data_IF_248010404281
#
_entry.id   IF_248010404281
#
_cell.length_a   1.000
_cell.length_b   1.000
_cell.length_c   1.000
_cell.angle_alpha   90.00
_cell.angle_beta   90.00
_cell.angle_gamma   90.00
#
_symmetry.space_group_name_H-M   'P 1'
#
loop_
_entity.id
_entity.type
_entity.pdbx_description
1 polymer ?
#
# COMPACT_ATOMS: atom_id res chain seq x y z
N UNK A 1 -30.88 59.51 -29.46
CA UNK A 1 -30.77 60.42 -28.74
C UNK A 1 -30.09 59.32 -27.18
N UNK A 2 -28.99 59.29 -26.49
CA UNK A 2 -28.47 58.99 -27.79
C UNK A 2 -27.58 57.19 -26.88
N UNK A 3 -26.29 56.61 -27.50
CA UNK A 3 -25.73 56.33 -28.46
C UNK A 3 -24.50 56.31 -27.74
N UNK A 4 -23.14 55.43 -27.95
CA UNK A 4 -22.41 55.18 -27.39
C UNK A 4 -22.02 53.84 -26.35
N UNK A 5 -21.31 52.98 -26.44
CA UNK A 5 -20.15 52.34 -27.05
C UNK A 5 -18.80 52.67 -26.63
N UNK A 6 -18.70 51.84 -25.53
CA UNK A 6 -16.66 50.77 -26.39
C UNK A 6 -15.87 51.84 -25.33
N UNK A 7 -14.24 51.51 -24.78
CA UNK A 7 -14.24 49.66 -25.49
C UNK A 7 -12.98 49.07 -23.84
N UNK A 8 -12.81 48.39 -24.57
CA UNK A 8 -11.52 46.98 -23.39
C UNK A 8 -10.42 47.95 -23.08
N UNK A 9 -9.90 47.18 -22.24
CA UNK A 9 -8.59 46.77 -21.55
C UNK A 9 -8.47 45.80 -20.69
N UNK A 10 -7.94 44.25 -21.17
CA UNK A 10 -6.67 43.90 -22.10
C UNK A 10 -5.02 44.81 -21.60
N UNK A 11 -4.88 44.08 -20.63
CA UNK A 11 -3.13 44.25 -19.63
C UNK A 11 -3.10 42.74 -19.42
N UNK A 12 -2.29 41.73 -20.76
CA UNK A 12 -0.79 41.76 -20.36
C UNK A 12 -0.28 40.72 -19.93
N UNK A 13 0.27 40.16 -19.96
CA UNK A 13 1.23 38.35 -18.98
C UNK A 13 2.15 39.36 -19.18
N UNK A 14 2.99 39.12 -18.44
CA UNK A 14 4.48 38.96 -18.43
C UNK A 14 4.90 37.55 -17.37
N UNK A 15 5.28 36.91 -17.88
CA UNK A 15 5.98 35.51 -17.35
C UNK A 15 7.64 36.01 -17.53
N UNK A 16 8.00 35.51 -15.99
CA UNK A 16 9.35 35.55 -15.79
C UNK A 16 9.23 33.99 -15.47
N UNK A 17 10.30 33.03 -16.44
CA UNK A 17 10.82 31.59 -15.99
C UNK A 17 12.52 32.09 -14.86
N UNK A 18 11.99 31.22 -13.94
CA UNK A 18 13.29 31.17 -13.43
C UNK A 18 14.13 29.97 -13.67
N UNK A 19 15.56 30.17 -13.63
CA UNK A 19 16.67 29.68 -14.11
C UNK A 19 17.00 28.51 -13.63
N UNK A 20 16.81 27.30 -14.11
CA UNK A 20 17.75 26.00 -14.14
C UNK A 20 19.47 26.10 -13.26
N UNK A 21 19.35 25.62 -12.32
CA UNK A 21 20.61 25.41 -11.69
C UNK A 21 21.10 23.95 -11.90
N UNK A 22 21.80 23.68 -11.97
CA UNK A 22 21.70 21.77 -12.01
C UNK A 22 22.64 21.46 -10.48
N UNK A 23 21.91 20.46 -10.69
CA UNK A 23 22.13 19.46 -9.44
C UNK A 23 23.61 18.73 -9.62
N UNK A 24 24.19 18.67 -8.53
CA UNK A 24 25.53 18.18 -8.10
C UNK A 24 25.07 16.59 -8.12
N UNK A 25 26.21 15.42 -8.64
CA UNK A 25 26.11 14.32 -8.71
C UNK A 25 25.86 13.57 -7.21
N UNK A 26 25.78 11.95 -7.08
CA UNK A 26 26.01 11.28 -6.30
C UNK A 26 27.32 10.81 -5.98
N UNK A 27 27.99 11.13 -5.00
CA UNK A 27 29.89 10.11 -4.97
C UNK A 27 29.17 8.68 -4.86
N UNK A 28 29.76 8.13 -5.44
CA UNK A 28 29.85 6.67 -5.01
C UNK A 28 31.15 6.17 -4.30
N UNK A 29 31.05 5.40 -3.31
CA UNK A 29 32.25 4.34 -2.87
C UNK A 29 32.30 3.82 -2.07
N UNK A 30 32.89 1.97 -1.64
CA UNK A 30 32.02 0.73 -1.75
C UNK A 30 32.51 0.14 -0.69
N UNK A 31 31.77 -0.59 -0.49
CA UNK A 31 31.82 -2.06 0.85
C UNK A 31 32.06 -2.88 -0.07
N UNK A 32 32.71 -4.21 0.57
CA UNK A 32 33.46 -4.27 1.54
C UNK A 32 34.66 -5.80 1.81
N UNK A 33 35.32 -5.99 2.59
CA UNK A 33 36.17 -6.75 2.29
C UNK A 33 36.99 -7.63 3.49
N UNK A 34 36.27 -8.55 4.44
CA UNK A 34 36.79 -9.65 5.08
C UNK A 34 36.80 -11.03 4.39
N UNK A 35 37.52 -12.03 4.76
CA UNK A 35 37.96 -12.47 6.00
C UNK A 35 39.48 -12.98 5.82
N UNK A 36 40.70 -12.99 6.62
CA UNK A 36 41.66 -14.99 7.31
C UNK A 36 41.65 -14.60 8.33
N UNK A 37 41.53 -15.79 9.25
CA UNK A 37 41.93 -16.20 10.34
C UNK A 37 43.18 -17.29 10.08
N UNK A 38 44.65 -17.21 10.72
CA UNK A 38 45.53 -18.20 11.10
C UNK A 38 45.77 -18.07 12.83
N UNK A 39 46.04 -19.18 13.07
CA UNK A 39 46.50 -19.01 14.41
C UNK A 39 47.96 -19.63 14.47
N UNK A 40 48.62 -19.27 15.91
CA UNK A 40 49.83 -20.42 15.89
C UNK A 40 49.68 -20.06 17.77
N UNK A 41 49.28 -20.96 18.58
CA UNK A 41 50.15 -22.27 19.06
C UNK A 41 51.81 -22.00 19.68
N UNK A 42 51.56 -22.25 21.23
CA UNK A 42 52.32 -22.36 22.74
C UNK A 42 53.39 -23.25 22.45
N UNK A 43 54.64 -23.05 23.16
CA UNK A 43 55.52 -23.96 24.08
C UNK A 43 56.71 -24.45 23.74
N UNK A 44 57.86 -24.59 24.47
CA UNK A 44 57.91 -24.11 26.02
C UNK A 44 59.79 -24.18 25.93
N UNK A 45 59.95 -23.33 27.00
CA UNK A 45 60.94 -23.45 28.35
C UNK A 45 61.80 -23.62 27.64
N UNK A 46 63.10 -22.92 28.62
CA UNK A 46 64.36 -23.15 29.35
C UNK A 46 64.39 -22.15 30.54
N UNK A 47 64.93 -22.95 31.91
CA UNK A 47 65.32 -22.14 32.84
C UNK A 47 66.61 -21.92 33.05
N UNK A 48 67.11 -20.26 33.09
CA UNK A 48 68.47 -20.57 33.59
C UNK A 48 68.76 -18.60 34.32
N UNK A 49 68.52 -19.38 35.96
CA UNK A 49 69.19 -17.88 36.44
C UNK A 49 70.96 -18.18 36.99
N UNK A 50 71.43 -17.58 37.75
CA UNK A 50 71.78 -15.52 37.62
C UNK A 50 73.39 -15.56 37.71
N UNK A 51 73.83 -14.36 37.46
CA UNK A 51 75.13 -13.72 37.63
C UNK A 51 74.75 -12.04 38.32
N UNK A 52 75.12 -12.26 39.50
CA UNK A 52 75.80 -10.90 39.95
C UNK A 52 75.86 -9.56 39.64
N UNK A 53 74.94 -8.54 40.49
CA UNK A 53 76.05 -7.69 41.02
C UNK A 53 76.95 -6.20 40.52
N UNK A 54 76.14 -5.21 40.39
CA UNK A 54 77.27 -3.70 40.67
C UNK A 54 76.36 -2.63 40.58
N UNK A 55 76.91 -2.24 42.24
CA UNK A 55 76.03 -1.28 42.86
C UNK A 55 75.64 0.09 42.58
N UNK A 56 74.87 0.87 42.79
CA UNK A 56 74.42 2.05 42.83
C UNK A 56 72.98 2.80 43.92
N UNK A 57 73.42 3.58 44.26
CA UNK A 57 72.15 3.58 46.05
C UNK A 57 71.45 4.34 45.34
N UNK A 58 70.05 5.22 46.18
CA UNK A 58 68.86 6.08 46.10
C UNK A 58 68.00 5.46 45.71
N UNK A 59 66.82 5.95 46.35
CA UNK A 59 65.92 5.23 47.56
C UNK A 59 64.66 5.01 47.18
N UNK A 60 64.01 3.84 48.07
CA UNK A 60 62.26 3.51 48.12
C UNK A 60 61.66 4.39 48.37
N UNK A 61 60.50 4.54 47.45
CA UNK A 61 59.51 4.85 47.70
C UNK A 61 58.56 3.84 47.70
N UNK A 62 57.69 3.66 48.76
CA UNK A 62 56.73 3.16 49.21
C UNK A 62 55.72 2.21 48.75
N UNK A 63 54.92 1.43 50.20
CA UNK A 63 54.48 0.11 49.40
C UNK A 63 53.48 0.44 48.83
N UNK A 64 53.31 -0.13 47.49
CA UNK A 64 51.66 -0.28 47.02
C UNK A 64 51.05 -1.39 47.22
N UNK A 65 50.38 -0.69 48.41
CA UNK A 65 49.24 -1.66 49.08
C UNK A 65 48.64 -2.64 47.83
N UNK A 66 48.25 -3.72 48.36
CA UNK A 66 47.33 -5.02 47.48
C UNK A 66 45.88 -4.41 46.93
N UNK A 67 46.07 -3.56 47.60
CA UNK A 67 43.95 -2.58 46.82
C UNK A 67 44.37 -2.28 45.46
N UNK A 68 45.81 -1.81 45.10
CA UNK A 68 45.35 -1.35 44.09
C UNK A 68 45.61 -2.25 42.43
N UNK A 69 45.50 -3.48 42.96
CA UNK A 69 45.74 -4.46 41.99
C UNK A 69 44.52 -5.24 41.29
N UNK A 70 43.39 -5.09 42.57
CA UNK A 70 42.19 -4.86 42.04
C UNK A 70 41.60 -3.70 40.41
N UNK A 71 42.24 -3.80 39.38
CA UNK A 71 42.09 -2.89 38.25
C UNK A 71 40.72 -3.13 37.87
N UNK A 72 39.60 -2.71 37.64
CA UNK A 72 38.04 -3.32 37.00
C UNK A 72 37.93 -4.36 36.67
N UNK A 73 37.50 -5.14 37.63
CA UNK A 73 36.31 -6.25 37.78
C UNK A 73 35.39 -5.36 37.27
N UNK A 74 35.01 -5.20 36.02
CA UNK A 74 33.44 -4.63 35.39
C UNK A 74 32.70 -5.27 35.80
N UNK A 75 31.70 -5.14 36.73
CA UNK A 75 30.63 -5.78 37.20
C UNK A 75 29.37 -5.79 35.98
N UNK A 76 29.10 -6.79 34.91
CA UNK A 76 27.89 -7.23 34.03
C UNK A 76 27.01 -6.03 34.45
N UNK A 77 27.09 -4.55 33.60
CA UNK A 77 26.00 -3.57 33.84
C UNK A 77 24.59 -4.64 33.48
N UNK A 78 23.30 -4.38 34.92
CA UNK A 78 22.25 -4.32 34.15
C UNK A 78 21.86 -3.98 32.69
N UNK A 79 21.26 -4.62 31.83
CA UNK A 79 20.40 -4.07 30.75
C UNK A 79 19.88 -3.13 31.26
N UNK A 80 19.94 -1.86 30.80
CA UNK A 80 19.09 -0.53 31.73
C UNK A 80 17.57 -1.30 31.45
N UNK A 81 16.85 -0.96 32.80
CA UNK A 81 15.40 -0.54 32.11
C UNK A 81 14.47 0.08 31.45
N UNK A 82 15.49 0.96 30.70
CA UNK A 82 14.83 2.00 29.92
C UNK A 82 15.36 1.22 28.96
N UNK A 83 16.02 0.76 28.63
CA UNK A 83 16.46 0.24 26.95
C UNK A 83 15.29 -0.99 26.86
N UNK A 84 15.10 -1.98 28.31
CA UNK A 84 13.99 -2.98 27.65
C UNK A 84 12.40 -2.25 27.39
N UNK A 85 11.94 -1.39 28.02
CA UNK A 85 11.10 -0.41 27.98
C UNK A 85 10.82 0.65 26.44
N UNK A 86 12.25 0.85 25.93
CA UNK A 86 12.22 1.50 24.63
C UNK A 86 11.83 0.37 23.70
N UNK A 87 12.15 -0.79 23.64
CA UNK A 87 12.45 -2.03 22.50
C UNK A 87 11.03 -2.12 22.89
N UNK A 88 10.32 -2.51 23.73
CA UNK A 88 8.97 -2.88 24.34
C UNK A 88 7.55 -1.57 23.26
N UNK A 89 8.16 -0.53 23.44
CA UNK A 89 7.07 0.47 22.72
C UNK A 89 7.61 0.48 21.11
N UNK A 90 8.66 0.12 20.97
CA UNK A 90 8.83 -0.26 19.63
C UNK A 90 8.43 -1.58 18.86
N UNK A 91 8.26 -2.13 19.35
CA UNK A 91 7.55 -3.77 19.29
C UNK A 91 5.99 -3.57 19.56
N UNK A 92 5.44 -3.17 20.09
CA UNK A 92 4.03 -2.62 20.11
C UNK A 92 3.61 -1.65 19.00
N UNK A 93 4.41 -0.81 18.97
CA UNK A 93 4.39 -0.11 17.00
C UNK A 93 4.56 -0.74 15.75
N UNK A 94 5.55 -1.99 15.64
CA UNK A 94 5.87 -2.73 15.15
C UNK A 94 4.58 -3.08 14.68
N UNK A 95 4.16 -4.45 15.55
CA UNK A 95 2.66 -5.28 15.56
C UNK A 95 1.51 -4.85 15.30
N UNK A 96 1.36 -3.07 15.91
CA UNK A 96 0.13 -2.14 15.51
C UNK A 96 0.01 -2.04 13.93
N UNK A 97 0.91 -1.94 13.36
CA UNK A 97 1.51 -1.69 11.79
C UNK A 97 0.86 -2.65 10.96
N UNK A 98 1.18 -3.69 11.48
CA UNK A 98 1.09 -5.43 10.52
C UNK A 98 -0.28 -5.16 10.17
N UNK A 99 -0.12 -5.66 8.69
CA UNK A 99 -1.38 -6.11 8.69
C UNK A 99 -2.00 -7.46 8.93
N UNK A 100 -0.77 -8.44 8.31
CA UNK A 100 -1.21 -10.19 8.83
C UNK A 100 -0.10 -10.43 9.87
N UNK A 101 -0.03 -11.16 10.42
CA UNK A 101 0.54 -12.30 11.22
C UNK A 101 2.24 -12.15 10.68
N UNK A 102 3.14 -11.63 12.22
CA UNK A 102 4.70 -12.23 10.98
C UNK A 102 5.49 -12.53 12.18
N UNK A 103 6.59 -13.68 11.74
CA UNK A 103 7.28 -14.04 12.74
C UNK A 103 8.29 -13.71 13.50
N UNK A 104 8.36 -13.71 14.68
CA UNK A 104 9.56 -12.87 15.79
C UNK A 104 10.69 -12.96 15.10
N UNK A 105 11.42 -14.09 14.19
CA UNK A 105 12.27 -14.06 13.33
C UNK A 105 12.42 -12.42 12.41
N UNK A 106 11.21 -12.40 11.62
CA UNK A 106 11.25 -11.50 10.65
C UNK A 106 11.18 -9.98 11.18
N UNK A 107 10.78 -10.05 12.60
CA UNK A 107 10.69 -8.24 13.41
C UNK A 107 11.79 -8.17 13.65
N UNK A 108 12.63 -9.46 14.33
CA UNK A 108 14.16 -9.29 14.71
C UNK A 108 14.79 -9.06 13.76
N UNK A 109 15.17 -9.43 12.41
CA UNK A 109 15.60 -9.03 11.35
C UNK A 109 14.97 -7.91 10.78
N UNK A 110 14.16 -7.65 10.87
CA UNK A 110 13.70 -5.89 10.32
C UNK A 110 13.91 -4.82 11.33
N UNK A 111 14.47 -5.25 12.69
CA UNK A 111 15.20 -4.70 13.73
C UNK A 111 16.55 -4.28 13.86
N UNK A 112 17.38 -5.44 13.00
CA UNK A 112 19.14 -5.16 13.13
C UNK A 112 19.07 -6.01 14.55
N UNK A 113 18.39 -6.59 14.90
CA UNK A 113 18.48 -7.22 16.66
C UNK A 113 18.42 -8.86 16.70
N UNK A 114 19.10 -9.34 17.67
CA UNK A 114 19.07 -10.61 18.12
C UNK A 114 17.46 -11.08 18.53
N UNK A 115 17.13 -12.41 18.09
CA UNK A 115 15.99 -12.93 18.31
C UNK A 115 15.55 -13.01 19.72
N UNK A 116 16.73 -13.51 20.51
CA UNK A 116 16.93 -13.65 21.83
C UNK A 116 16.20 -12.62 23.10
N UNK A 117 16.49 -11.35 21.76
CA UNK A 117 16.72 -10.28 22.81
C UNK A 117 14.73 -10.17 22.26
N UNK A 118 14.44 -9.96 21.24
CA UNK A 118 12.80 -9.50 20.66
C UNK A 118 11.82 -10.91 20.91
N UNK A 119 12.09 -12.00 21.19
CA UNK A 119 11.07 -12.81 21.07
C UNK A 119 10.93 -12.85 22.77
N UNK A 120 11.33 -12.88 23.71
CA UNK A 120 10.69 -13.11 24.98
C UNK A 120 9.70 -11.29 25.48
N UNK A 121 10.44 -10.35 25.01
CA UNK A 121 9.66 -8.98 25.08
C UNK A 121 8.27 -9.16 23.56
N UNK A 122 8.24 -10.25 22.93
CA UNK A 122 7.49 -10.23 22.29
C UNK A 122 5.93 -10.65 22.79
N UNK A 123 6.92 -11.60 23.83
CA UNK A 123 6.10 -12.75 24.76
C UNK A 123 5.36 -12.13 25.97
N UNK A 124 6.14 -10.96 26.26
CA UNK A 124 5.81 -10.18 27.48
C UNK A 124 4.76 -9.24 27.36
N UNK A 125 4.82 -8.60 26.00
CA UNK A 125 3.84 -7.81 25.23
C UNK A 125 2.63 -8.61 24.97
N UNK A 126 2.79 -10.09 24.78
CA UNK A 126 0.92 -10.41 24.55
C UNK A 126 0.65 -10.99 25.84
N UNK A 127 1.27 -11.23 26.97
CA UNK A 127 1.04 -11.28 28.19
C UNK A 127 0.48 -9.86 29.14
N UNK A 128 0.93 -8.98 28.68
CA UNK A 128 0.74 -7.48 29.37
C UNK A 128 -0.59 -7.01 28.88
N UNK A 129 -0.40 -7.45 27.52
CA UNK A 129 -1.65 -6.67 26.68
C UNK A 129 -3.20 -7.61 26.72
N UNK A 130 -2.85 -8.74 27.43
CA UNK A 130 -3.79 -9.88 27.25
C UNK A 130 -5.01 -9.28 28.42
N UNK A 131 -4.43 -8.20 29.65
CA UNK A 131 -5.15 -8.29 31.28
C UNK A 131 -6.36 -7.85 30.80
N UNK A 132 -7.55 -8.16 31.69
CA UNK A 132 -8.89 -7.88 31.34
C UNK A 132 -9.31 -5.87 30.93
N UNK A 133 -8.48 -5.45 31.51
CA UNK A 133 -8.27 -3.64 31.61
C UNK A 133 -8.48 -3.39 29.90
N UNK A 134 -7.35 -4.25 29.36
CA UNK A 134 -7.13 -3.54 27.68
C UNK A 134 -8.34 -4.20 26.50
N UNK A 135 -8.74 -3.58 26.25
CA UNK A 135 -9.95 -4.43 24.84
C UNK A 135 -9.06 -4.43 23.32
N UNK A 136 -7.96 -4.44 23.71
CA UNK A 136 -7.07 -5.15 21.90
C UNK A 136 -5.88 -5.92 23.07
N UNK A 137 -5.51 -7.17 21.98
CA UNK A 137 -4.00 -7.36 22.53
C UNK A 137 -3.01 -8.47 21.76
N UNK A 138 -2.07 -8.70 21.93
CA UNK A 138 -1.37 -9.21 21.01
C UNK A 138 -1.26 -10.84 21.22
N UNK A 139 -1.42 -11.38 20.31
CA UNK A 139 -1.46 -12.79 19.88
C UNK A 139 -0.46 -13.18 18.83
N UNK A 140 -0.24 -14.98 19.15
CA UNK A 140 0.43 -15.73 18.37
C UNK A 140 -0.50 -16.12 17.13
N UNK A 141 -0.32 -16.12 15.92
CA UNK A 141 -1.07 -16.98 14.76
C UNK A 141 -0.67 -17.15 14.05
N UNK A 142 -0.96 -18.41 13.05
CA UNK A 142 -0.11 -19.34 11.95
C UNK A 142 1.51 -19.11 12.08
N UNK A 143 2.11 -18.72 13.80
CA UNK A 143 3.52 -18.47 13.90
C UNK A 143 4.16 -17.26 13.62
N UNK A 144 3.07 -16.36 13.90
CA UNK A 144 3.62 -14.97 13.82
C UNK A 144 2.52 -14.21 14.95
N UNK A 145 3.11 -12.92 15.10
CA UNK A 145 2.51 -11.73 15.80
C UNK A 145 1.39 -10.94 15.43
N UNK A 146 0.74 -10.72 15.90
CA UNK A 146 -0.24 -9.83 15.35
C UNK A 146 -1.48 -9.10 16.14
N UNK A 147 -2.22 -7.87 16.34
CA UNK A 147 -2.80 -7.00 17.01
C UNK A 147 -4.31 -7.82 16.70
N UNK A 148 -4.77 -8.23 17.66
CA UNK A 148 -6.24 -8.29 17.61
C UNK A 148 -7.27 -7.54 18.81
N UNK A 149 -8.56 -7.29 18.53
CA UNK A 149 -9.80 -7.09 19.76
C UNK A 149 -10.33 -8.17 20.38
N UNK A 150 -10.06 -8.08 21.52
CA UNK A 150 -10.60 -9.20 22.56
C UNK A 150 -11.81 -9.86 22.18
N UNK A 151 -12.24 -11.28 21.85
CA UNK A 151 -13.66 -11.75 21.76
C UNK A 151 -14.89 -11.31 22.47
N UNK A 152 -15.00 -10.59 24.25
CA UNK A 152 -15.42 -9.94 24.67
C UNK A 152 -15.83 -9.15 24.44
N UNK A 153 -15.21 -8.40 23.35
CA UNK A 153 -16.27 -7.04 22.63
C UNK A 153 -16.24 -7.61 21.37
N UNK A 154 -16.62 -8.93 20.87
CA UNK A 154 -17.20 -9.41 19.70
C UNK A 154 -18.69 -8.36 18.98
N UNK A 155 -19.35 -8.79 19.62
CA UNK A 155 -21.04 -7.97 19.29
C UNK A 155 -20.78 -6.38 19.67
N UNK A 156 -20.15 -6.00 20.29
CA UNK A 156 -20.10 -4.27 20.42
C UNK A 156 -19.48 -3.75 18.94
N UNK A 157 -18.09 -4.43 18.76
CA UNK A 157 -17.53 -4.40 17.70
C UNK A 157 -17.90 -4.70 16.23
N UNK A 158 -18.95 -5.66 16.31
CA UNK A 158 -19.44 -6.24 15.06
C UNK A 158 -20.64 -5.15 14.89
N UNK A 159 -21.33 -4.88 15.84
CA UNK A 159 -22.32 -3.82 15.77
C UNK A 159 -21.83 -1.99 15.46
N UNK A 160 -20.93 -2.09 15.72
CA UNK A 160 -20.19 -0.65 15.60
C UNK A 160 -19.39 -0.01 13.94
N UNK A 161 -18.91 -1.30 13.66
CA UNK A 161 -18.44 -1.69 12.38
C UNK A 161 -19.65 -2.13 11.13
N UNK A 162 -20.71 -2.51 11.43
CA UNK A 162 -21.77 -1.93 11.07
C UNK A 162 -22.67 -0.96 10.68
N UNK A 163 -22.85 -0.14 11.34
CA UNK A 163 -22.86 1.58 11.80
C UNK A 163 -21.83 1.85 10.80
N UNK A 164 -20.39 1.92 11.02
CA UNK A 164 -19.27 2.68 10.15
C UNK A 164 -19.72 2.67 8.72
N UNK A 165 -19.53 3.99 7.96
CA UNK A 165 -19.64 4.06 6.72
C UNK A 165 -18.83 2.66 6.13
N UNK A 166 -19.25 1.58 5.67
CA UNK A 166 -18.39 1.07 4.92
C UNK A 166 -17.81 1.47 3.99
N UNK A 167 -16.73 2.02 3.12
CA UNK A 167 -16.05 2.51 1.89
C UNK A 167 -16.35 2.15 1.03
N UNK A 168 -18.08 2.72 0.52
CA UNK A 168 -18.64 1.89 -0.18
C UNK A 168 -17.45 1.66 -1.69
N UNK A 169 -16.97 -0.03 -1.95
CA UNK A 169 -16.47 -0.01 -3.00
C UNK A 169 -16.88 0.39 -4.49
N UNK A 170 -16.87 0.93 -5.48
CA UNK A 170 -16.84 1.41 -6.76
C UNK A 170 -17.25 0.27 -7.63
N UNK A 171 -18.29 0.50 -8.59
CA UNK A 171 -18.33 -0.88 -9.62
C UNK A 171 -17.19 0.01 -10.53
N UNK A 172 -16.83 -1.34 -11.34
CA UNK A 172 -15.78 -1.79 -12.27
C UNK A 172 -16.18 -0.07 -13.08
N UNK A 173 -17.50 -0.21 -13.30
CA UNK A 173 -17.73 1.09 -14.49
C UNK A 173 -17.30 2.27 -13.96
N UNK A 174 -17.53 2.72 -12.59
CA UNK A 174 -17.50 3.64 -11.82
C UNK A 174 -15.92 3.95 -11.57
N UNK A 175 -14.76 2.85 -11.35
CA UNK A 175 -13.65 2.91 -11.72
C UNK A 175 -12.93 3.17 -13.03
N UNK A 176 -13.50 2.56 -13.53
CA UNK A 176 -13.19 3.18 -15.36
C UNK A 176 -13.85 4.64 -15.26
N UNK A 177 -14.84 4.78 -15.06
CA UNK A 177 -15.17 6.52 -15.46
C UNK A 177 -14.55 7.45 -14.40
N UNK A 178 -14.09 6.94 -13.11
CA UNK A 178 -12.69 7.43 -12.48
C UNK A 178 -11.92 7.67 -12.86
N UNK A 179 -10.93 6.90 -13.58
CA UNK A 179 -9.86 6.84 -13.99
C UNK A 179 -9.70 8.04 -15.81
N UNK A 180 -10.83 7.95 -16.32
CA UNK A 180 -11.20 8.70 -17.69
C UNK A 180 -11.12 10.03 -16.89
N UNK A 181 -11.34 10.21 -15.75
CA UNK A 181 -11.61 11.98 -15.46
C UNK A 181 -9.97 12.09 -14.86
N UNK A 182 -9.37 11.17 -13.79
CA UNK A 182 -8.49 11.76 -13.18
C UNK A 182 -7.03 11.93 -14.25
N UNK A 183 -7.17 10.86 -15.32
CA UNK A 183 -6.37 11.27 -16.78
C UNK A 183 -6.47 12.15 -17.78
N UNK A 184 -7.85 12.48 -17.93
CA UNK A 184 -7.87 13.56 -19.12
C UNK A 184 -8.49 14.64 -18.35
N UNK A 185 -8.96 14.85 -17.68
CA UNK A 185 -9.56 16.28 -16.85
C UNK A 185 -8.59 18.29 -17.29
N UNK A 186 -9.32 19.16 -17.22
CA UNK A 186 -10.78 18.79 -16.97
C UNK A 186 -11.66 18.31 -18.27
N UNK A 187 -12.63 17.61 -17.92
CA UNK A 187 -13.20 16.61 -18.99
C UNK A 187 -14.91 16.92 -18.77
N UNK A 188 -15.77 16.66 -20.10
CA UNK A 188 -17.26 16.74 -19.88
C UNK A 188 -17.78 15.90 -20.42
N UNK A 189 -18.90 15.39 -19.87
CA UNK A 189 -19.71 14.16 -19.60
C UNK A 189 -19.61 13.64 -21.22
N UNK A 190 -20.03 14.44 -22.63
CA UNK A 190 -20.15 13.94 -23.58
C UNK A 190 -18.72 13.28 -24.03
N UNK A 191 -17.29 13.95 -23.44
CA UNK A 191 -15.97 13.03 -23.95
C UNK A 191 -15.61 11.76 -23.08
N UNK A 192 -16.20 11.66 -21.67
CA UNK A 192 -16.04 10.56 -20.71
C UNK A 192 -16.98 9.38 -21.43
N UNK A 193 -18.07 9.75 -22.11
CA UNK A 193 -19.37 8.71 -22.90
C UNK A 193 -18.34 8.35 -23.75
N UNK A 194 -17.71 9.04 -25.32
CA UNK A 194 -16.64 8.67 -26.16
C UNK A 194 -16.12 7.98 -25.71
N UNK A 195 -15.27 8.00 -24.87
CA UNK A 195 -13.98 7.31 -24.46
C UNK A 195 -14.36 5.76 -24.04
N UNK A 196 -15.56 6.18 -23.44
CA UNK A 196 -16.06 4.66 -23.08
C UNK A 196 -16.76 3.88 -24.03
N UNK A 197 -17.68 4.54 -24.82
CA UNK A 197 -18.12 3.47 -25.76
C UNK A 197 -19.40 3.19 -25.58
N UNK A 198 -20.08 3.52 -23.92
CA UNK A 198 -21.33 3.11 -23.29
C UNK A 198 -21.67 3.96 -22.76
N UNK A 199 -23.08 4.15 -22.55
CA UNK A 199 -24.19 5.20 -21.82
C UNK A 199 -23.92 5.02 -20.37
N UNK A 200 -23.52 5.89 -19.99
CA UNK A 200 -23.34 5.59 -18.17
C UNK A 200 -23.41 7.05 -17.47
N UNK A 201 -24.70 7.54 -17.59
CA UNK A 201 -24.83 8.61 -17.20
C UNK A 201 -24.86 8.90 -15.31
N UNK A 202 -25.46 7.70 -14.79
CA UNK A 202 -25.47 7.21 -13.46
C UNK A 202 -24.15 7.69 -12.59
N UNK A 203 -23.25 7.01 -13.14
CA UNK A 203 -21.67 6.81 -12.79
C UNK A 203 -21.66 7.91 -12.04
N UNK A 204 -21.50 9.32 -12.92
CA UNK A 204 -20.73 10.34 -12.65
C UNK A 204 -21.57 11.36 -11.38
N UNK A 205 -23.19 10.81 -10.96
CA UNK A 205 -23.87 11.61 -9.94
C UNK A 205 -23.69 10.65 -8.68
N UNK A 206 -22.94 9.19 -8.97
CA UNK A 206 -22.59 8.55 -7.77
C UNK A 206 -20.94 8.96 -7.37
N UNK A 207 -19.97 9.34 -8.46
CA UNK A 207 -18.39 9.67 -8.03
C UNK A 207 -18.81 11.32 -7.44
N UNK A 208 -19.36 12.11 -7.88
CA UNK A 208 -20.17 13.32 -6.83
C UNK A 208 -20.67 13.76 -5.69
N UNK A 209 -21.52 12.26 -5.52
CA UNK A 209 -21.92 12.32 -4.53
C UNK A 209 -20.86 11.90 -3.26
N UNK A 210 -20.02 11.10 -3.74
CA UNK A 210 -19.12 10.72 -2.73
C UNK A 210 -17.75 11.09 -2.73
N UNK A 211 -17.97 12.50 -3.63
CA UNK A 211 -17.08 13.67 -3.30
C UNK A 211 -15.72 13.23 -3.95
N UNK A 212 -15.49 12.62 -4.74
CA UNK A 212 -14.26 11.96 -4.83
C UNK A 212 -13.98 12.53 -6.67
N UNK A 213 -15.17 13.49 -7.23
CA UNK A 213 -14.98 14.10 -8.70
C UNK A 213 -15.57 15.66 -8.00
N UNK A 214 -15.69 16.45 -8.53
CA UNK A 214 -16.46 17.60 -8.88
C UNK A 214 -16.30 18.30 -10.27
N UNK A 215 -16.97 19.54 -10.28
CA UNK A 215 -17.01 20.70 -11.31
C UNK A 215 -15.82 21.72 -11.09
N UNK A 216 -15.36 21.78 -12.60
CA UNK A 216 -14.44 22.56 -13.03
C UNK A 216 -14.83 23.57 -13.85
N UNK A 217 -16.23 24.10 -13.70
CA UNK A 217 -16.57 25.02 -14.65
C UNK A 217 -16.96 24.60 -15.68
N UNK A 218 -17.64 24.95 -16.71
CA UNK A 218 -18.05 24.95 -18.46
C UNK A 218 -17.06 25.13 -19.65
N UNK A 219 -17.19 24.17 -20.33
CA UNK A 219 -16.49 24.51 -21.55
C UNK A 219 -16.94 25.61 -22.17
N UNK A 220 -16.37 26.66 -23.10
CA UNK A 220 -16.45 27.82 -23.64
C UNK A 220 -16.81 26.94 -25.35
N UNK A 221 -18.18 26.33 -25.20
CA UNK A 221 -18.48 25.36 -26.78
C UNK A 221 -19.96 25.54 -26.57
N UNK A 222 -20.34 25.09 -27.49
CA UNK A 222 -22.35 25.33 -27.87
C UNK A 222 -22.80 24.22 -26.85
N UNK A 223 -23.56 25.06 -26.08
CA UNK A 223 -24.41 23.91 -25.14
C UNK A 223 -23.72 24.38 -23.75
N UNK A 224 -22.41 24.96 -23.46
CA UNK A 224 -21.57 25.15 -22.68
C UNK A 224 -22.23 23.91 -21.22
N UNK A 225 -21.25 22.58 -21.65
CA UNK A 225 -21.15 21.59 -21.14
C UNK A 225 -20.75 21.22 -19.96
N UNK A 226 -21.03 20.80 -19.03
CA UNK A 226 -20.22 21.26 -17.32
C UNK A 226 -19.13 20.35 -17.74
N UNK A 227 -17.53 20.56 -17.20
CA UNK A 227 -16.02 20.30 -16.62
C UNK A 227 -16.28 19.47 -15.28
N UNK A 228 -15.37 18.57 -15.74
CA UNK A 228 -15.52 17.78 -14.75
C UNK A 228 -14.23 17.44 -13.86
N UNK A 229 -13.38 17.47 -12.58
CA UNK A 229 -12.03 16.97 -12.03
C UNK A 229 -12.11 16.03 -10.79
N UNK A 230 -11.14 15.54 -10.62
CA UNK A 230 -11.01 14.58 -9.18
C UNK A 230 -10.85 16.08 -8.36
N UNK A 231 -10.98 15.52 -6.80
CA UNK A 231 -10.65 16.57 -5.37
C UNK A 231 -9.56 15.70 -4.79
N UNK A 232 -9.42 16.80 -3.64
CA UNK A 232 -8.08 16.37 -2.57
C UNK A 232 -8.76 14.44 -2.00
N UNK A 233 -10.26 14.46 -1.91
CA UNK A 233 -10.66 12.82 -1.56
C UNK A 233 -9.62 12.05 -2.49
N UNK A 234 -10.24 12.29 -3.72
CA UNK A 234 -9.38 11.42 -4.20
C UNK A 234 -7.80 11.00 -4.02
N UNK A 235 -7.24 12.44 -4.10
CA UNK A 235 -5.76 11.96 -3.43
C UNK A 235 -5.27 10.90 -2.66
N UNK A 236 -5.98 11.46 -1.45
CA UNK A 236 -6.45 10.78 0.15
C UNK A 236 -6.77 9.99 -0.19
N UNK A 237 -7.43 8.88 -0.98
CA UNK A 237 -8.57 7.55 -1.00
C UNK A 237 -7.57 6.98 -1.69
N UNK A 238 -6.62 7.37 -2.75
CA UNK A 238 -5.50 7.11 -3.44
C UNK A 238 -4.82 6.40 -2.86
N UNK A 239 -3.93 6.86 -1.92
CA UNK A 239 -2.49 7.55 -1.14
C UNK A 239 -1.94 8.03 -2.11
N UNK A 240 -2.00 9.01 -2.68
CA UNK A 240 -1.66 10.30 -3.95
C UNK A 240 -1.56 11.19 -2.73
N UNK A 241 -0.10 12.21 -2.89
CA UNK A 241 0.25 13.38 -2.73
C UNK A 241 -0.06 14.13 -3.74
N UNK A 242 0.24 13.98 -4.94
CA UNK A 242 -0.56 15.04 -6.37
C UNK A 242 -0.75 13.97 -7.44
N UNK A 243 -1.44 14.42 -8.59
CA UNK A 243 -2.25 13.61 -9.70
C UNK A 243 -0.54 13.33 -10.59
N UNK A 244 0.78 13.99 -10.24
CA UNK A 244 1.72 13.57 -11.44
C UNK A 244 2.33 11.71 -10.62
N UNK A 245 1.91 11.47 -9.85
CA UNK A 245 1.94 10.16 -9.51
C UNK A 245 0.86 9.25 -9.92
N UNK A 246 0.77 9.75 -10.45
CA UNK A 246 -0.65 8.36 -11.41
C UNK A 246 -0.03 7.99 -12.55
N UNK A 247 -0.03 6.87 -12.27
CA UNK A 247 1.16 6.17 -13.33
C UNK A 247 0.92 6.18 -14.88
N UNK A 248 1.92 6.40 -15.45
CA UNK A 248 1.73 6.59 -17.33
C UNK A 248 1.41 5.22 -17.51
N UNK A 249 0.91 5.81 -18.93
CA UNK A 249 0.26 4.18 -19.83
C UNK A 249 1.38 3.10 -20.12
N UNK A 250 2.58 3.66 -20.02
CA UNK A 250 4.07 2.64 -20.11
C UNK A 250 4.01 1.91 -18.79
N UNK A 251 3.85 2.55 -17.35
CA UNK A 251 4.16 2.04 -16.15
C UNK A 251 2.96 0.97 -15.88
N UNK A 252 1.62 1.70 -16.29
CA UNK A 252 0.25 0.21 -16.48
C UNK A 252 0.65 -0.48 -17.24
N UNK A 253 1.33 -1.06 -18.19
CA UNK A 253 1.39 -2.08 -19.07
C UNK A 253 2.44 -2.85 -18.67
N UNK A 254 3.62 -2.36 -17.64
CA UNK A 254 4.61 -2.76 -17.17
C UNK A 254 4.09 -3.52 -15.88
N UNK A 255 2.72 -2.69 -14.92
CA UNK A 255 2.47 -3.08 -13.81
C UNK A 255 1.54 -4.56 -14.14
N UNK A 256 0.68 -4.09 -15.14
CA UNK A 256 -0.09 -5.13 -15.69
C UNK A 256 0.81 -6.53 -16.27
N UNK A 257 1.91 -6.39 -16.60
CA UNK A 257 2.34 -7.22 -17.29
C UNK A 257 3.13 -8.08 -15.88
N UNK A 258 3.32 -7.62 -14.47
CA UNK A 258 3.75 -8.12 -13.49
C UNK A 258 2.93 -8.60 -12.45
N UNK A 259 1.91 -7.66 -12.70
CA UNK A 259 0.34 -8.48 -11.73
C UNK A 259 -0.08 -10.14 -12.82
N UNK A 260 -0.15 -9.90 -13.61
CA UNK A 260 -0.57 -11.00 -14.73
C UNK A 260 0.88 -12.29 -14.80
N UNK A 261 1.88 -12.19 -14.47
CA UNK A 261 3.32 -12.93 -14.02
C UNK A 261 2.78 -13.76 -12.69
N UNK A 262 2.33 -12.65 -11.64
CA UNK A 262 2.00 -13.13 -10.29
C UNK A 262 0.84 -14.06 -9.90
N UNK A 263 -0.21 -14.29 -10.94
CA UNK A 263 -1.35 -14.81 -11.44
C UNK A 263 -0.94 -16.07 -11.66
N UNK A 264 0.00 -16.15 -12.83
CA UNK A 264 0.19 -17.54 -13.64
C UNK A 264 1.01 -18.30 -12.58
N UNK A 265 1.73 -17.59 -11.29
CA UNK A 265 2.53 -18.32 -10.36
C UNK A 265 1.76 -18.78 -9.26
N UNK A 266 0.52 -18.41 -9.38
CA UNK A 266 -0.85 -18.68 -8.38
C UNK A 266 -1.78 -19.81 -8.82
N UNK A 267 -1.65 -20.47 -9.84
CA UNK A 267 -2.37 -21.72 -10.08
C UNK A 267 -2.28 -23.01 -10.21
N UNK A 268 -1.78 -23.77 -9.25
CA UNK A 268 -1.81 -25.46 -8.81
C UNK A 268 -3.31 -26.02 -9.26
N UNK A 269 -2.95 -26.44 -9.98
CA UNK A 269 -4.34 -27.32 -10.34
C UNK A 269 -5.87 -26.88 -10.78
N UNK A 270 -6.51 -26.49 -11.99
CA UNK A 270 -7.22 -27.49 -12.18
C UNK A 270 -7.18 -28.53 -13.23
N UNK A 271 -7.82 -29.29 -12.85
CA UNK A 271 -7.85 -30.68 -13.83
C UNK A 271 -8.84 -30.73 -15.14
N UNK A 272 -7.98 -30.83 -16.19
CA UNK A 272 -8.49 -30.69 -17.71
C UNK A 272 -9.80 -31.40 -17.65
N UNK A 273 -10.91 -31.71 -18.03
CA UNK A 273 -11.64 -32.68 -18.18
C UNK A 273 -12.09 -32.96 -20.06
N UNK A 274 -11.70 -34.30 -20.02
CA UNK A 274 -11.41 -34.61 -21.22
C UNK A 274 -12.00 -34.42 -22.44
N UNK A 275 -11.79 -33.92 -23.35
CA UNK A 275 -12.29 -33.77 -24.76
C UNK A 275 -13.27 -35.12 -25.04
N UNK A 276 -14.89 -35.33 -25.65
CA UNK A 276 -14.75 -36.20 -25.87
C UNK A 276 -15.13 -36.26 -27.62
N UNK A 277 -14.82 -36.87 -28.70
CA UNK A 277 -15.08 -37.15 -29.93
C UNK A 277 -15.85 -36.98 -30.79
N UNK A 278 -16.06 -36.88 -31.79
CA UNK A 278 -16.82 -36.83 -33.14
C UNK A 278 -18.00 -38.05 -33.15
N UNK A 279 -19.00 -38.31 -33.36
CA UNK A 279 -19.51 -38.94 -34.62
C UNK A 279 -20.50 -37.94 -35.39
N UNK A 280 -20.34 -38.79 -36.86
CA UNK A 280 -21.15 -38.29 -37.69
C UNK A 280 -22.85 -38.70 -37.97
N UNK A 281 -22.85 -37.91 -39.40
CA UNK A 281 -24.57 -38.40 -40.11
C UNK A 281 -26.06 -38.40 -39.34
N UNK A 282 -26.74 -37.68 -40.27
CA UNK A 282 -26.77 -37.50 -41.65
C UNK A 282 -27.65 -36.25 -41.70
N UNK A 283 -27.89 -35.95 -43.31
CA UNK A 283 -29.15 -34.78 -43.74
C UNK A 283 -29.81 -35.78 -44.14
N UNK A 284 -31.11 -35.04 -45.26
CA UNK A 284 -32.12 -33.55 -45.05
C UNK A 284 -33.73 -34.17 -45.77
N UNK A 285 -34.56 -33.73 -45.04
CA UNK A 285 -35.81 -33.38 -46.07
C UNK A 285 -36.39 -32.47 -46.00
N UNK A 286 -36.75 -31.58 -47.22
CA UNK A 286 -37.78 -30.60 -47.28
C UNK A 286 -38.54 -31.43 -48.88
N UNK A 287 -40.10 -31.24 -48.71
CA UNK A 287 -40.10 -30.51 -49.36
C UNK A 287 -41.60 -29.62 -49.30
N UNK A 288 -42.29 -28.40 -49.34
CA UNK A 288 -43.20 -27.76 -50.61
C UNK A 288 -44.98 -27.19 -50.15
N UNK A 289 -45.53 -26.53 -51.02
CA UNK A 289 -46.50 -26.19 -50.39
C UNK A 289 -48.01 -26.64 -51.57
N UNK A 290 -49.26 -25.92 -51.75
CA UNK A 290 -49.68 -24.71 -51.17
C UNK A 290 -51.51 -24.01 -51.26
N UNK A 291 -51.40 -23.10 -50.98
CA UNK A 291 -52.88 -22.44 -51.39
C UNK A 291 -54.43 -22.67 -50.52
N UNK A 292 -55.11 -21.96 -49.94
CA UNK A 292 -55.34 -20.98 -49.90
C UNK A 292 -56.34 -20.41 -48.90
N UNK A 293 -57.23 -18.95 -48.95
CA UNK A 293 -57.99 -18.26 -49.95
C UNK A 293 -57.95 -17.14 -49.29
N UNK A 294 -59.28 -16.27 -49.32
CA UNK A 294 -59.67 -15.28 -48.79
C UNK A 294 -61.65 -15.10 -48.37
N UNK A 295 -62.19 -14.05 -48.31
CA UNK A 295 -61.67 -12.34 -47.42
C UNK A 295 -63.25 -12.10 -46.53
N UNK A 296 -63.14 -10.68 -46.58
CA UNK A 296 -64.05 -9.56 -45.92
C UNK A 296 -65.03 -9.89 -44.20
N UNK A 297 -65.17 -8.78 -44.18
CA UNK A 297 -64.93 -7.54 -44.34
C UNK A 297 -65.20 -6.55 -43.31
N UNK A 298 -65.08 -4.96 -43.71
CA UNK A 298 -65.18 -3.78 -42.83
C UNK A 298 -66.52 -3.94 -41.63
N UNK A 299 -66.53 -3.25 -40.37
CA UNK A 299 -67.35 -2.22 -39.91
C UNK A 299 -66.82 -1.09 -38.84
N UNK A 300 -67.61 -0.34 -39.41
CA UNK A 300 -66.76 0.85 -38.07
C UNK A 300 -66.90 0.71 -36.69
N UNK A 301 -65.91 2.04 -35.98
CA UNK A 301 -66.15 2.78 -35.41
C UNK A 301 -67.01 3.83 -35.40
N UNK A 302 -67.04 5.40 -34.53
CA UNK A 302 -67.10 5.59 -33.45
C UNK A 302 -68.26 5.66 -32.26
N UNK A 303 -68.08 6.07 -31.10
CA UNK A 303 -68.41 7.18 -30.77
C UNK A 303 -68.01 7.80 -29.12
N UNK A 304 -68.08 8.77 -28.65
CA UNK A 304 -68.76 9.64 -27.21
C UNK A 304 -69.70 9.34 -26.58
N UNK A 305 -70.06 9.33 -25.30
CA UNK A 305 -70.40 10.59 -24.69
C UNK A 305 -70.83 10.33 -23.31
N UNK A 306 -70.67 11.15 -22.67
CA UNK A 306 -70.82 11.18 -20.85
C UNK A 306 -71.84 10.28 -19.99
N UNK A 307 -71.38 10.07 -18.96
CA UNK A 307 -72.09 9.61 -17.26
C UNK A 307 -71.04 10.07 -16.16
#
# INVERSE_FOLDING_TARGET
>A
MEEKDLPSAELAEQQQEPAQQPEPEPEVQPEPAEPEEVAAEIQPGDEFEPVAQSDDDQPVPESFSAEQLLGDQQQPQPVSDSQAAELKAVLEAIVYVLNEPMPAVQIAAALDRPLEEVEPVLRLLAEETSRAERGIFIREVAGGYQMATKPEHHEVLRSFVKNLKQPLKLSQAALETLAVIAYKQPITMPEILEIRGVQGGGVIKTLLDRKIITTAGRKNVIGKPILYKTTKEFLTQFGLKDLNELPSLKEFEDIRRQSLADEEIGSPDQPRLPEQPEELEASPVEPGPPEGEKPAGDEEAPQTDNG
#
